data_IF_668858675208
#
_entry.id   IF_668858675208
#
_cell.length_a   1.000
_cell.length_b   1.000
_cell.length_c   1.000
_cell.angle_alpha   90.00
_cell.angle_beta   90.00
_cell.angle_gamma   90.00
#
_symmetry.space_group_name_H-M   'P 1'
#
loop_
_entity.id
_entity.type
_entity.pdbx_description
1 polymer ?
#
# COMPACT_ATOMS: atom_id res chain seq x y z
N UNK A 1 -6.06 26.30 -4.24
CA UNK A 1 -7.29 25.48 -4.45
C UNK A 1 -8.14 25.74 -3.41
N UNK A 2 -9.30 25.55 -3.20
CA UNK A 2 -10.19 25.72 -2.36
C UNK A 2 -10.23 24.39 -1.53
N UNK A 3 -10.52 24.32 -0.32
CA UNK A 3 -11.15 23.08 0.53
C UNK A 3 -12.09 22.23 -0.04
N UNK A 4 -12.97 22.84 -0.66
CA UNK A 4 -14.19 22.05 -1.53
C UNK A 4 -13.56 21.38 -2.93
N UNK A 5 -12.59 21.63 -3.29
CA UNK A 5 -12.36 21.19 -4.71
C UNK A 5 -11.22 20.63 -4.16
N UNK A 6 -10.58 20.68 -2.95
CA UNK A 6 -9.20 19.02 -2.51
C UNK A 6 -10.54 18.25 -1.83
N UNK A 7 -11.66 18.54 -1.13
CA UNK A 7 -12.57 17.58 -1.11
C UNK A 7 -13.67 16.38 -2.23
N UNK A 8 -13.47 17.58 -3.34
CA UNK A 8 -13.82 17.42 -4.43
C UNK A 8 -12.99 15.92 -5.13
N UNK A 9 -11.50 15.99 -4.91
CA UNK A 9 -10.70 15.09 -4.95
C UNK A 9 -10.40 13.89 -4.27
N UNK A 10 -10.77 14.36 -3.32
CA UNK A 10 -11.05 13.37 -2.38
C UNK A 10 -11.92 12.11 -2.70
N UNK A 11 -12.80 13.00 -2.25
CA UNK A 11 -13.98 11.80 -2.99
C UNK A 11 -13.98 11.22 -4.01
N UNK A 12 -13.34 11.76 -5.12
CA UNK A 12 -13.26 11.41 -7.03
C UNK A 12 -12.28 9.69 -6.16
N UNK A 13 -11.03 10.11 -5.17
CA UNK A 13 -9.84 9.19 -5.18
C UNK A 13 -11.01 7.82 -4.58
N UNK A 14 -11.69 8.44 -3.38
CA UNK A 14 -12.48 7.13 -3.14
C UNK A 14 -13.58 6.42 -3.94
N UNK A 15 -14.41 7.14 -4.50
CA UNK A 15 -14.70 6.93 -5.75
C UNK A 15 -14.43 5.67 -6.24
N UNK A 16 -13.02 5.85 -6.95
CA UNK A 16 -12.09 5.13 -7.98
C UNK A 16 -11.52 3.69 -7.13
N UNK A 17 -11.33 4.07 -5.76
CA UNK A 17 -11.36 2.45 -5.14
C UNK A 17 -12.23 1.84 -4.57
N UNK A 18 -13.42 2.52 -5.28
CA UNK A 18 -14.83 1.37 -5.01
C UNK A 18 -15.42 0.60 -6.23
N UNK A 19 -14.62 0.89 -7.81
CA UNK A 19 -14.37 0.39 -8.05
C UNK A 19 -14.22 -1.44 -8.32
N UNK A 20 -14.79 -2.54 -8.77
CA UNK A 20 -15.06 -4.07 -8.41
C UNK A 20 -13.79 -4.34 -8.37
N UNK A 21 -13.24 -4.41 -9.50
CA UNK A 21 -11.68 -4.19 -9.77
C UNK A 21 -10.82 -4.23 -9.04
N UNK A 22 -10.57 -2.84 -8.75
CA UNK A 22 -9.96 -2.64 -7.65
C UNK A 22 -10.27 -2.54 -6.25
N UNK A 23 -11.39 -2.87 -6.03
CA UNK A 23 -11.73 -3.49 -4.84
C UNK A 23 -11.20 -4.91 -4.45
N UNK A 24 -11.29 -5.80 -5.06
CA UNK A 24 -10.58 -6.65 -5.74
C UNK A 24 -8.92 -7.30 -5.45
N UNK A 25 -8.36 -6.05 -6.27
CA UNK A 25 -7.11 -5.81 -6.09
C UNK A 25 -6.49 -5.63 -4.81
N UNK A 26 -7.26 -4.41 -3.88
CA UNK A 26 -6.77 -3.77 -2.66
C UNK A 26 -7.41 -5.14 -1.83
N UNK A 27 -8.46 -5.94 -1.83
CA UNK A 27 -8.32 -7.10 -0.68
C UNK A 27 -7.31 -8.08 -0.96
N UNK A 28 -7.44 -8.77 -2.17
CA UNK A 28 -5.94 -9.56 -2.10
C UNK A 28 -4.40 -8.76 -1.49
N UNK A 29 -4.46 -7.76 -2.00
CA UNK A 29 -3.07 -6.82 -1.82
C UNK A 29 -2.73 -6.82 -0.38
N UNK A 30 -4.31 -6.64 0.89
CA UNK A 30 -3.72 -6.06 2.34
C UNK A 30 -4.01 -7.85 2.25
N UNK A 31 -5.23 -9.11 2.31
CA UNK A 31 -5.06 -9.91 3.01
C UNK A 31 -4.74 -10.90 2.64
N UNK A 32 -3.74 -10.98 1.07
CA UNK A 32 -2.86 -12.77 0.35
C UNK A 32 -1.37 -12.11 0.54
N UNK A 33 -1.48 -10.52 0.06
CA UNK A 33 0.10 -10.33 -0.91
C UNK A 33 0.74 -9.89 0.45
N UNK A 34 1.52 -10.90 1.06
CA UNK A 34 2.27 -10.67 2.16
C UNK A 34 4.09 -11.30 1.54
N UNK A 35 4.30 -10.16 0.61
CA UNK A 35 6.32 -10.74 0.26
C UNK A 35 6.89 -10.60 1.60
N UNK A 36 8.02 -11.67 1.17
CA UNK A 36 9.06 -11.70 2.03
C UNK A 36 10.60 -12.02 1.75
N UNK A 37 10.05 -11.65 0.37
CA UNK A 37 10.98 -11.47 -0.54
C UNK A 37 10.99 -10.82 -1.95
N UNK A 38 12.01 -10.73 -2.91
CA UNK A 38 12.14 -9.94 -4.02
C UNK A 38 11.32 -10.84 -5.25
N UNK A 39 11.64 -12.36 -4.68
CA UNK A 39 10.92 -13.35 -5.44
C UNK A 39 9.66 -13.62 -5.09
N UNK A 40 8.89 -13.25 -4.14
CA UNK A 40 8.08 -13.22 -4.47
C UNK A 40 6.53 -11.78 -4.63
N UNK A 41 7.61 -11.17 -4.59
CA UNK A 41 7.14 -9.99 -5.41
C UNK A 41 7.27 -10.26 -7.11
N UNK A 42 8.18 -10.64 -7.30
CA UNK A 42 8.33 -11.00 -8.56
C UNK A 42 7.01 -12.23 -9.21
N UNK A 43 7.04 -13.25 -8.44
CA UNK A 43 5.44 -13.73 -8.76
C UNK A 43 4.27 -13.39 -9.08
N UNK A 44 4.04 -12.42 -8.13
CA UNK A 44 2.59 -11.41 -8.36
C UNK A 44 2.69 -10.71 -9.16
N UNK A 45 4.42 -10.09 -9.79
CA UNK A 45 4.38 -9.09 -10.66
C UNK A 45 4.36 -9.54 -12.31
N UNK A 46 4.97 -10.71 -12.23
CA UNK A 46 4.94 -11.61 -13.53
C UNK A 46 3.54 -12.84 -13.33
N UNK A 47 2.80 -13.42 -12.17
CA UNK A 47 1.90 -14.29 -12.11
C UNK A 47 0.26 -13.12 -12.67
N UNK A 48 -0.74 -14.46 -11.81
CA UNK A 48 -2.04 -13.96 -12.31
C UNK A 48 -2.93 -12.54 -11.65
N UNK A 49 -2.26 -11.94 -10.51
CA UNK A 49 -2.35 -10.84 -9.59
C UNK A 49 -1.53 -9.72 -10.24
N UNK A 50 -0.94 -9.49 -11.09
CA UNK A 50 -0.36 -8.74 -11.97
C UNK A 50 -0.56 -7.66 -12.04
N UNK A 51 -1.96 -7.29 -12.13
CA UNK A 51 -2.74 -6.45 -12.68
C UNK A 51 -2.81 -6.05 -11.33
N UNK A 52 -3.42 -6.76 -10.23
CA UNK A 52 -4.07 -6.26 -9.04
C UNK A 52 -2.56 -5.71 -8.43
N UNK A 53 -1.41 -5.76 -8.39
CA UNK A 53 -0.40 -5.49 -7.60
C UNK A 53 -0.38 -3.84 -8.30
N UNK A 54 0.10 -3.43 -9.71
CA UNK A 54 0.32 -2.35 -10.18
C UNK A 54 -0.74 -1.73 -10.26
N UNK A 55 -2.51 -1.77 -9.96
CA UNK A 55 -3.45 -1.23 -9.81
C UNK A 55 -3.13 -0.69 -7.97
N UNK A 56 -2.76 -1.46 -7.31
CA UNK A 56 -2.80 -1.10 -5.73
C UNK A 56 -1.64 0.14 -5.77
N UNK A 57 -0.27 -0.08 -6.18
CA UNK A 57 0.88 0.50 -6.06
C UNK A 57 0.80 2.16 -6.99
N UNK A 58 0.05 1.56 -7.87
CA UNK A 58 0.00 2.82 -8.93
C UNK A 58 -0.62 3.80 -8.43
N UNK A 59 -2.55 3.22 -7.88
CA UNK A 59 -2.71 4.18 -8.02
C UNK A 59 -2.60 5.24 -6.13
N UNK A 60 -1.66 4.17 -5.56
CA UNK A 60 -1.79 5.43 -4.26
C UNK A 60 -0.32 6.16 -4.40
N UNK A 61 0.24 5.81 -5.58
CA UNK A 61 2.00 6.44 -5.89
C UNK A 61 1.13 7.77 -6.94
N UNK A 62 0.06 7.46 -7.63
CA UNK A 62 -1.06 8.74 -8.08
C UNK A 62 -1.44 9.71 -6.84
N UNK A 63 -2.06 9.20 -5.99
CA UNK A 63 -2.38 9.70 -5.34
C UNK A 63 -1.73 10.93 -4.34
N UNK A 64 -0.53 9.71 -3.98
CA UNK A 64 0.20 10.65 -3.56
C UNK A 64 1.49 11.76 -4.10
N UNK A 65 1.14 11.75 -5.51
CA UNK A 65 1.68 12.83 -6.55
C UNK A 65 0.74 13.71 -6.37
N UNK A 66 -0.65 13.86 -6.41
CA UNK A 66 -1.35 14.82 -6.07
C UNK A 66 -1.17 15.55 -4.64
N UNK A 67 -0.52 15.19 -3.31
CA UNK A 67 -0.25 15.55 -2.69
C UNK A 67 1.06 16.36 -2.87
N UNK A 68 1.82 15.54 -2.92
CA UNK A 68 3.55 16.31 -3.38
C UNK A 68 3.25 17.25 -4.39
N UNK A 69 1.97 17.60 -4.96
CA UNK A 69 2.12 19.03 -6.08
C UNK A 69 1.33 19.99 -5.48
N UNK A 70 0.32 19.66 -4.23
CA UNK A 70 -0.32 20.22 -3.49
C UNK A 70 -1.61 20.43 -4.06
N UNK A 71 -1.90 19.50 -5.16
CA UNK A 71 -3.48 19.37 -5.25
C UNK A 71 -4.41 18.89 -4.03
N UNK A 72 -3.97 18.34 -3.19
CA UNK A 72 -4.63 17.81 -2.22
C UNK A 72 -3.96 18.26 -0.75
N UNK A 73 -4.10 18.98 0.33
CA UNK A 73 -2.87 19.18 1.56
C UNK A 73 -2.78 17.95 2.07
N UNK A 74 -1.61 17.87 2.44
CA UNK A 74 -0.90 16.70 3.73
C UNK A 74 -2.32 16.25 4.73
N UNK A 75 -2.26 17.24 4.96
CA UNK A 75 -3.73 17.61 6.75
C UNK A 75 -4.75 16.65 6.31
N UNK A 76 -5.63 17.13 4.82
CA UNK A 76 -7.15 16.64 4.57
C UNK A 76 -6.60 15.24 4.08
N UNK A 77 -5.88 14.75 3.48
CA UNK A 77 -5.39 13.85 2.50
C UNK A 77 -5.35 12.69 3.70
N UNK A 78 -4.12 13.04 4.53
CA UNK A 78 -4.07 11.81 5.73
C UNK A 78 -5.24 11.92 6.79
N UNK A 79 -6.40 12.76 7.17
CA UNK A 79 -7.71 12.46 7.60
C UNK A 79 -8.32 11.82 7.10
N UNK A 80 -8.43 11.83 5.62
CA UNK A 80 -9.24 11.02 5.05
C UNK A 80 -9.06 9.48 4.69
N UNK A 81 -7.78 9.47 4.63
CA UNK A 81 -7.08 7.72 4.39
C UNK A 81 -5.67 7.49 4.92
N UNK A 82 -5.58 6.33 4.88
CA UNK A 82 -4.77 5.40 5.68
C UNK A 82 -4.09 4.14 5.02
N UNK A 83 -4.71 3.91 4.18
CA UNK A 83 -4.32 2.57 3.44
C UNK A 83 -3.07 2.69 3.01
N UNK A 84 -2.53 3.83 2.27
CA UNK A 84 -1.56 3.90 1.93
C UNK A 84 0.15 3.79 2.38
N UNK A 85 -0.22 3.71 3.69
CA UNK A 85 0.30 3.51 5.24
C UNK A 85 0.73 2.40 4.78
N UNK A 86 0.00 1.19 4.78
CA UNK A 86 -0.04 -0.15 4.48
C UNK A 86 0.29 -0.85 3.19
N UNK A 87 0.60 0.05 2.09
CA UNK A 87 0.79 -0.22 0.73
C UNK A 87 2.18 0.05 0.68
N UNK A 88 2.60 0.97 1.70
CA UNK A 88 3.96 1.25 1.64
C UNK A 88 4.55 0.10 2.17
N UNK A 89 4.32 -0.14 3.40
CA UNK A 89 4.80 -0.85 4.44
C UNK A 89 5.54 -2.43 3.68
N UNK A 90 3.91 -2.87 2.97
CA UNK A 90 4.59 -3.96 2.24
C UNK A 90 5.37 -3.93 1.27
N UNK A 91 5.48 -3.00 0.32
CA UNK A 91 7.00 -2.58 -0.74
C UNK A 91 8.14 -2.43 -0.30
N UNK A 92 8.07 -1.67 1.12
CA UNK A 92 9.47 -0.53 1.53
C UNK A 92 10.63 -1.44 1.63
N UNK A 93 10.69 -2.87 2.15
CA UNK A 93 11.53 -3.25 2.46
C UNK A 93 12.42 -4.42 0.98
N UNK A 94 11.82 -4.35 0.31
CA UNK A 94 11.88 -4.82 -1.03
C UNK A 94 12.35 -3.71 -2.14
N UNK A 95 12.08 -2.51 -1.87
CA UNK A 95 12.16 -1.19 -2.59
C UNK A 95 13.34 -0.95 -3.40
N UNK A 96 14.50 -1.18 -3.14
CA UNK A 96 16.16 -1.15 -3.34
C UNK A 96 15.80 -2.09 -4.69
N UNK A 97 15.22 -3.55 -4.44
CA UNK A 97 15.43 -4.43 -5.37
C UNK A 97 14.21 -4.14 -6.29
N UNK A 98 13.39 -4.02 -5.99
CA UNK A 98 12.34 -3.71 -6.92
C UNK A 98 12.72 -2.19 -8.11
N UNK A 99 13.33 -1.14 -7.72
CA UNK A 99 13.92 -0.41 -8.30
C UNK A 99 15.24 -0.51 -9.07
N UNK A 100 15.76 -1.46 -8.66
CA UNK A 100 16.82 -1.80 -9.74
C UNK A 100 16.25 -2.85 -10.74
N UNK A 101 14.89 -3.21 -10.65
CA UNK A 101 14.86 -4.32 -11.56
C UNK A 101 13.56 -3.21 -12.44
N UNK A 102 13.12 -2.50 -12.03
CA UNK A 102 11.69 -1.92 -12.45
C UNK A 102 12.28 -0.71 -12.87
N UNK A 103 13.00 0.21 -12.74
CA UNK A 103 13.51 1.61 -12.38
C UNK A 103 12.99 2.12 -11.42
N UNK A 104 13.75 3.39 -10.80
CA UNK A 104 14.13 3.96 -9.63
C UNK A 104 12.74 4.93 -9.37
N UNK A 105 11.83 5.31 -10.35
CA UNK A 105 10.26 5.87 -10.26
C UNK A 105 9.32 5.42 -9.48
N UNK A 106 9.37 3.64 -9.16
CA UNK A 106 8.55 2.71 -8.47
C UNK A 106 8.23 2.89 -7.24
N UNK A 107 6.67 3.51 -7.13
CA UNK A 107 6.26 4.24 -5.77
C UNK A 107 7.06 5.29 -4.90
N UNK A 108 7.97 6.02 -6.06
CA UNK A 108 8.67 7.58 -5.79
C UNK A 108 7.85 8.71 -5.20
N UNK A 109 6.76 8.47 -5.84
CA UNK A 109 5.76 9.58 -4.59
C UNK A 109 5.17 9.14 -3.86
N UNK A 110 4.79 7.79 -3.52
CA UNK A 110 4.38 7.08 -2.39
C UNK A 110 5.47 7.60 -1.17
N UNK A 111 6.89 7.03 -1.83
CA UNK A 111 7.50 7.24 -0.34
C UNK A 111 7.77 8.63 -0.75
N UNK A 112 7.93 9.31 -0.74
CA UNK A 112 8.02 11.22 -0.94
C UNK A 112 6.79 11.42 0.15
N UNK A 113 5.95 10.86 -0.11
CA UNK A 113 4.76 11.29 0.97
C UNK A 113 4.71 11.04 2.32
N UNK A 114 5.10 9.46 2.13
CA UNK A 114 5.90 8.85 3.46
C UNK A 114 6.64 9.10 4.59
N UNK A 115 7.40 10.23 3.79
CA UNK A 115 8.45 11.04 4.56
C UNK A 115 8.24 12.38 4.83
N UNK A 116 7.09 12.95 4.06
CA UNK A 116 6.73 14.32 4.74
C UNK A 116 5.23 14.33 5.65
N UNK A 117 4.91 12.96 5.39
CA UNK A 117 3.69 12.71 6.72
C UNK A 117 4.52 12.50 8.25
N UNK A 118 3.28 12.88 9.07
CA UNK A 118 4.18 13.30 10.72
C UNK A 118 4.18 11.77 11.22
N UNK A 119 5.32 11.33 11.65
CA UNK A 119 5.24 10.49 11.76
C UNK A 119 5.62 9.05 10.79
N UNK A 120 5.64 9.50 9.86
CA UNK A 120 4.61 8.59 8.20
C UNK A 120 5.67 7.28 8.47
N UNK A 121 7.39 7.35 8.40
CA UNK A 121 8.56 6.28 8.78
C UNK A 121 8.31 5.46 9.89
N UNK A 122 7.56 5.76 11.35
CA UNK A 122 7.56 5.38 12.20
C UNK A 122 6.13 4.33 12.11
N UNK A 123 5.01 5.19 11.39
CA UNK A 123 3.75 4.33 11.11
C UNK A 123 4.04 3.62 10.28
N UNK A 124 4.48 3.43 9.42
CA UNK A 124 5.28 2.32 8.55
C UNK A 124 5.37 1.14 9.57
N UNK A 125 6.81 1.51 9.96
CA UNK A 125 7.21 0.30 10.52
C UNK A 125 6.41 -0.61 11.77
N UNK A 126 5.53 0.12 12.35
CA UNK A 126 4.93 0.07 13.59
C UNK A 126 3.70 -0.88 13.20
N UNK A 127 2.89 -0.77 11.22
CA UNK A 127 1.81 -1.54 11.30
C UNK A 127 2.50 -2.89 10.50
N UNK A 128 3.87 -2.91 9.91
CA UNK A 128 4.58 -3.68 9.24
C UNK A 128 4.68 -4.94 10.61
N UNK A 129 5.35 -4.26 11.72
CA UNK A 129 5.12 -5.54 12.88
C UNK A 129 3.99 -5.78 13.37
N UNK A 130 2.84 -4.81 13.88
CA UNK A 130 1.80 -5.81 13.87
C UNK A 130 1.26 -6.69 12.99
N UNK A 131 1.20 -5.84 11.26
CA UNK A 131 0.99 -6.90 10.34
C UNK A 131 2.33 -8.75 10.42
N UNK A 132 3.58 -8.60 10.71
CA UNK A 132 3.82 -9.91 10.97
C UNK A 132 3.54 -10.25 12.33
N UNK A 133 3.17 -9.65 13.40
CA UNK A 133 2.83 -10.63 14.39
C UNK A 133 1.19 -11.04 14.56
N UNK A 134 0.04 -10.63 13.84
CA UNK A 134 -0.73 -11.20 13.13
C UNK A 134 -0.80 -12.23 12.07
N UNK A 135 0.37 -12.45 11.56
CA UNK A 135 0.27 -13.38 10.80
C UNK A 135 1.42 -14.52 11.63
N UNK A 136 2.29 -14.16 12.23
CA UNK A 136 2.38 -15.46 13.01
C UNK A 136 1.43 -15.97 14.07
N UNK A 137 0.38 -14.90 14.48
CA UNK A 137 -0.33 -15.63 15.33
C UNK A 137 -1.84 -16.38 14.18
N UNK A 138 -1.92 -16.21 13.30
CA UNK A 138 -2.96 -17.24 12.38
C UNK A 138 -1.96 -18.33 12.23
N UNK A 139 -0.68 -18.44 11.61
CA UNK A 139 -0.05 -19.44 11.56
C UNK A 139 0.49 -20.85 12.86
N UNK A 140 0.29 -19.79 13.73
CA UNK A 140 0.39 -20.80 15.36
C UNK A 140 -0.78 -21.47 15.13
N UNK A 141 -1.91 -20.59 14.99
CA UNK A 141 -3.33 -21.07 15.05
C UNK A 141 -3.64 -22.31 14.48
N UNK A 142 -3.14 -22.19 13.19
CA UNK A 142 -3.06 -23.00 12.15
C UNK A 142 -2.56 -24.66 12.58
N UNK A 143 -1.49 -24.67 13.28
CA UNK A 143 -0.37 -25.30 13.11
C UNK A 143 -1.16 -25.92 14.66
N UNK A 144 -1.72 -25.56 15.39
CA UNK A 144 -2.50 -26.12 16.66
C UNK A 144 -3.63 -26.65 16.39
N UNK A 145 -4.54 -26.13 15.16
CA UNK A 145 -5.81 -26.92 15.04
C UNK A 145 -5.24 -28.39 13.87
N UNK A 146 -4.14 -27.80 13.55
CA UNK A 146 -3.74 -30.00 12.24
C UNK A 146 -3.37 -30.36 13.42
N UNK A 147 -2.63 -29.99 14.36
CA UNK A 147 -2.07 -31.15 15.50
C UNK A 147 -2.88 -31.47 16.66
N UNK A 148 -4.70 -31.03 16.55
CA UNK A 148 -5.50 -31.95 16.91
C UNK A 148 -6.65 -32.58 15.67
N UNK A 149 -6.40 -32.57 15.20
CA UNK A 149 -6.78 -33.17 13.92
C UNK A 149 -6.43 -34.79 13.83
#
# INVERSE_FOLDING_TARGET
>A
MSKQEEAGLILKLFELRREDTMRRARTWFTIEFQPKSFADFNKAIFGEHSGHLRMVVGYWDMAAALVNNGAISIELFNDANNEHIGVFAKIEPLLGEIRGAFGPQFAANLEKLIDATPDGRKKVADLRERMNRILAEIANQQARAAQQA
#
